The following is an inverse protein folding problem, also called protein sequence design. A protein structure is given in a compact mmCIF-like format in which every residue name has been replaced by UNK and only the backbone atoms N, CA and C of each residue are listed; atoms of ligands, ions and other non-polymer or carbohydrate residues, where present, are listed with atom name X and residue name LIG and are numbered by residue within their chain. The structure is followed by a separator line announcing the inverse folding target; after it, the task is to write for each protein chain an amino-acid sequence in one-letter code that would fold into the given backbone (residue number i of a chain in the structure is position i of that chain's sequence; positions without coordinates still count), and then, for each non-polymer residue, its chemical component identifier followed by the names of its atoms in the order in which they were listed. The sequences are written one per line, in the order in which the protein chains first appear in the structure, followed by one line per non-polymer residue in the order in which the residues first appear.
data_IF_656475392828
#
_entry.id   IF_656475392828
#
_cell.length_a   1.000
_cell.length_b   1.000
_cell.length_c   1.000
_cell.angle_alpha   90.00
_cell.angle_beta   90.00
_cell.angle_gamma   90.00
#
_symmetry.space_group_name_H-M   'P 1'
#
loop_
_entity.id
_entity.type
_entity.pdbx_description
1 polymer ?
#
# COMPACT_ATOMS: atom_id res chain seq x y z
N UNK A 1 4.73 9.44 -1.92
CA UNK A 1 5.75 9.65 -1.49
C UNK A 1 5.96 9.21 -0.13
N UNK A 2 5.07 9.27 0.68
CA UNK A 2 5.06 9.65 2.19
C UNK A 2 5.70 8.16 2.97
N UNK A 3 5.90 6.92 2.67
CA UNK A 3 6.53 6.02 3.01
C UNK A 3 8.05 6.10 2.70
N UNK A 4 8.80 6.47 1.69
CA UNK A 4 10.08 6.78 1.09
C UNK A 4 10.90 7.90 1.93
N UNK A 5 10.14 8.73 2.30
CA UNK A 5 10.93 9.60 2.62
C UNK A 5 11.12 9.94 4.10
N UNK A 6 10.11 9.40 4.83
CA UNK A 6 10.96 9.23 6.14
C UNK A 6 12.20 8.85 6.81
N UNK A 7 12.46 9.00 8.33
CA UNK A 7 13.62 8.20 8.41
C UNK A 7 13.02 6.17 8.52
N UNK A 8 13.28 5.07 8.31
CA UNK A 8 13.31 3.77 8.43
C UNK A 8 12.25 3.84 8.91
N UNK A 9 12.48 3.84 10.29
CA UNK A 9 12.20 2.95 11.67
C UNK A 9 10.56 4.08 11.74
N UNK A 10 10.27 5.68 11.52
CA UNK A 10 8.90 5.75 10.66
C UNK A 10 8.50 5.36 9.96
N UNK A 11 8.59 4.47 8.45
CA UNK A 11 8.30 4.14 7.88
C UNK A 11 7.83 2.49 8.41
N UNK A 12 8.15 1.86 9.31
CA UNK A 12 7.76 0.70 9.62
C UNK A 12 6.11 1.27 10.80
N UNK A 13 6.60 2.38 11.18
CA UNK A 13 5.38 2.80 12.05
C UNK A 13 4.09 3.26 10.91
N UNK A 14 4.08 4.15 10.10
CA UNK A 14 3.08 4.56 9.05
C UNK A 14 2.79 3.49 8.01
N UNK A 15 3.63 2.07 7.73
CA UNK A 15 3.22 0.99 7.39
C UNK A 15 2.27 0.12 8.38
N UNK A 16 2.21 0.16 9.42
CA UNK A 16 1.52 -0.64 10.46
C UNK A 16 0.41 -0.06 10.63
N UNK A 17 -0.15 1.30 10.80
CA UNK A 17 -0.59 2.03 11.71
C UNK A 17 -1.86 2.62 10.50
N UNK A 18 -1.50 3.64 9.61
CA UNK A 18 -1.86 4.59 8.52
C UNK A 18 -2.79 3.74 7.96
N UNK A 19 -2.65 2.50 7.05
CA UNK A 19 -2.79 2.35 6.18
C UNK A 19 -4.24 1.26 6.88
N UNK A 20 -4.18 0.58 7.91
CA UNK A 20 -5.10 0.00 8.01
C UNK A 20 -6.10 0.57 8.80
N UNK A 21 -5.80 2.00 9.46
CA UNK A 21 -7.10 2.72 9.77
C UNK A 21 -8.10 3.17 8.24
N UNK A 22 -7.54 3.33 7.24
CA UNK A 22 -8.24 3.42 6.12
C UNK A 22 -8.65 2.08 5.88
N UNK A 23 -7.93 1.27 5.68
CA UNK A 23 -9.18 -0.17 5.83
C UNK A 23 -10.36 -0.11 6.72
N UNK A 24 -9.87 -0.25 8.01
CA UNK A 24 -11.15 -0.29 8.68
C UNK A 24 -12.07 0.90 8.48
N UNK A 25 -11.79 1.86 8.61
CA UNK A 25 -12.33 3.25 7.73
C UNK A 25 -13.54 2.61 6.95
N UNK A 26 -13.14 2.06 5.44
CA UNK A 26 -14.22 1.58 4.51
C UNK A 26 -14.59 0.64 4.66
N UNK A 27 -14.40 -0.38 5.97
CA UNK A 27 -15.36 -1.35 6.62
C UNK A 27 -16.69 -0.80 7.31
N UNK A 28 -16.40 -0.03 8.17
CA UNK A 28 -16.67 1.07 8.58
C UNK A 28 -18.09 1.63 7.75
N UNK A 29 -17.31 2.47 7.43
CA UNK A 29 -18.39 2.98 5.86
C UNK A 29 -19.79 2.12 5.07
N UNK A 30 -18.77 0.68 4.73
CA UNK A 30 -19.37 0.09 3.45
C UNK A 30 -19.40 -1.22 4.47
N UNK A 31 -20.45 -1.41 5.61
CA UNK A 31 -20.71 -2.99 6.59
C UNK A 31 -21.34 -3.79 5.81
N UNK A 32 -22.49 -3.34 5.18
CA UNK A 32 -23.03 -4.36 3.89
C UNK A 32 -21.74 -4.49 2.51
N UNK A 33 -20.58 -3.97 2.31
CA UNK A 33 -20.02 -4.33 1.58
C UNK A 33 -20.91 -3.06 -0.23
N UNK A 34 -19.93 -3.32 -0.99
CA UNK A 34 -19.85 -2.72 -2.41
C UNK A 34 -19.41 -3.49 -3.42
N UNK A 35 -19.80 -3.36 -4.33
CA UNK A 35 -19.13 -3.81 -5.63
C UNK A 35 -18.20 -3.18 -6.21
N UNK A 36 -18.08 -2.01 -6.77
CA UNK A 36 -17.76 -0.93 -6.38
C UNK A 36 -16.32 -1.05 -5.75
N UNK A 37 -15.95 -1.34 -4.76
CA UNK A 37 -15.22 -0.77 -3.89
C UNK A 37 -14.55 -2.89 -3.61
N UNK A 38 -14.89 -3.54 -4.11
CA UNK A 38 -14.24 -4.78 -4.34
C UNK A 38 -13.65 -4.96 -5.44
N UNK A 39 -14.28 -4.05 -7.06
CA UNK A 39 -13.07 -4.19 -7.90
C UNK A 39 -12.27 -3.33 -7.86
N UNK A 40 -12.20 -1.77 -7.02
CA UNK A 40 -11.26 -0.96 -6.63
C UNK A 40 -10.31 -1.12 -6.06
N UNK A 41 -10.55 -2.36 -4.79
CA UNK A 41 -9.69 -2.88 -4.04
C UNK A 41 -8.60 -4.18 -5.49
N UNK A 42 -9.49 -5.02 -6.29
CA UNK A 42 -8.86 -5.47 -7.16
C UNK A 42 -8.09 -4.76 -7.90
N UNK A 43 -8.19 -3.73 -8.49
CA UNK A 43 -7.35 -2.88 -9.61
C UNK A 43 -6.19 -2.69 -8.52
N UNK A 44 -6.46 -2.01 -7.32
CA UNK A 44 -5.22 -1.66 -6.71
C UNK A 44 -4.39 -2.71 -6.04
N UNK A 45 -5.02 -4.18 -6.63
CA UNK A 45 -3.87 -5.14 -6.13
C UNK A 45 -3.01 -5.27 -7.33
N UNK A 46 -3.65 -5.17 -8.73
CA UNK A 46 -2.65 -5.42 -9.95
C UNK A 46 -2.09 -3.74 -10.10
N UNK A 47 -2.81 -2.98 -9.94
CA UNK A 47 -1.54 -1.33 -10.35
C UNK A 47 -0.37 -1.16 -9.16
N UNK A 48 -0.78 -1.86 -7.75
CA UNK A 48 0.24 -1.50 -7.03
C UNK A 48 0.94 -2.77 -7.10
N UNK A 49 1.23 -3.72 -7.49
CA UNK A 49 1.82 -4.80 -7.94
C UNK A 49 2.85 -4.43 -9.15
N UNK A 50 2.37 -3.81 -10.50
CA UNK A 50 2.94 -3.56 -11.72
C UNK A 50 3.56 -2.34 -11.41
N UNK A 51 3.21 -0.98 -10.86
CA UNK A 51 4.12 -0.13 -10.22
C UNK A 51 5.62 -0.17 -9.46
N UNK A 52 4.85 -1.30 -8.25
CA UNK A 52 6.45 -2.26 -7.50
C UNK A 52 7.34 -2.52 -8.28
N UNK A 53 6.62 -3.47 -9.25
CA UNK A 53 7.76 -4.31 -10.53
C UNK A 53 8.35 -3.09 -11.07
N UNK A 54 8.55 -2.14 -11.55
CA UNK A 54 9.25 -0.92 -12.10
C UNK A 54 9.35 -0.27 -11.71
N UNK A 55 9.47 -0.38 -10.03
CA UNK A 55 10.88 0.52 -9.07
C UNK A 55 12.14 -0.11 -8.57
N UNK A 56 12.93 0.78 -9.11
CA UNK A 56 14.58 0.17 -8.20
C UNK A 56 15.07 0.57 -7.21
N UNK A 57 14.44 1.64 -6.84
CA UNK A 57 14.10 2.07 -5.05
C UNK A 57 13.74 0.97 -4.32
N UNK A 58 14.66 0.28 -3.42
CA UNK A 58 13.61 -0.68 -2.39
C UNK A 58 12.84 0.07 -1.48
N UNK A 59 12.48 1.25 -0.78
CA UNK A 59 11.50 1.99 -0.26
C UNK A 59 10.03 2.31 -1.01
N UNK A 60 10.28 2.69 -2.53
CA UNK A 60 9.61 3.42 -3.28
C UNK A 60 8.41 1.97 -3.87
N UNK A 61 9.86 0.63 -3.95
CA UNK A 61 8.71 -0.58 -4.52
C UNK A 61 7.81 -1.30 -3.36
N UNK A 62 8.67 -1.08 -2.28
CA UNK A 62 7.95 -1.57 -1.07
C UNK A 62 6.21 -0.69 -0.53
N UNK A 63 6.93 0.88 -0.69
CA UNK A 63 5.46 1.28 -0.56
C UNK A 63 4.44 1.25 -1.72
N UNK A 64 4.83 0.64 -3.12
CA UNK A 64 4.04 0.45 -3.88
C UNK A 64 3.21 -0.89 -3.66
N UNK A 65 3.93 -1.97 -3.58
CA UNK A 65 3.17 -2.94 -2.61
C UNK A 65 2.39 -2.98 -1.38
N UNK A 66 2.93 -1.75 -0.74
CA UNK A 66 1.53 -1.47 0.52
C UNK A 66 0.15 -1.34 -0.10
N UNK A 67 -0.02 -0.80 -1.17
CA UNK A 67 -0.96 -0.35 -2.37
C UNK A 67 -1.75 -1.80 -2.32
N UNK A 68 -0.76 -2.68 -3.19
CA UNK A 68 -1.07 -3.85 -3.59
C UNK A 68 -1.91 -4.44 -2.34
N UNK A 69 -1.33 -5.08 -1.14
CA UNK A 69 -1.51 -5.41 -0.67
C UNK A 69 -3.10 -5.12 0.26
N UNK A 70 -3.26 -3.93 0.28
CA UNK A 70 -4.23 -3.24 0.79
C UNK A 70 -5.43 -3.15 -0.29
N UNK A 71 -4.71 -3.37 -1.42
CA UNK A 71 -5.82 -3.65 -2.08
C UNK A 71 -6.62 -5.24 -1.84
N UNK A 72 -6.01 -6.15 -1.58
CA UNK A 72 -6.59 -7.27 -1.22
C UNK A 72 -7.54 -7.02 0.15
N UNK A 73 -7.52 -6.45 1.05
CA UNK A 73 -7.91 -6.23 2.17
C UNK A 73 -9.38 -5.31 2.10
N UNK A 74 -9.21 -4.64 0.61
CA UNK A 74 -10.25 -3.15 0.30
C UNK A 74 -11.09 -4.38 -0.24
N UNK A 75 -10.81 -5.12 -1.36
CA UNK A 75 -11.45 -6.33 -2.06
C UNK A 75 -12.52 -7.16 -1.17
N UNK A 76 -11.93 -7.48 0.26
CA UNK A 76 -12.56 -8.12 1.53
C UNK A 76 -13.48 -7.50 1.88
N UNK A 77 -13.00 -6.62 1.94
CA UNK A 77 -14.11 -5.52 2.75
C UNK A 77 -14.98 -4.78 2.10
N UNK A 78 -14.92 -5.06 0.38
CA UNK A 78 -16.15 -4.84 -0.44
C UNK A 78 -16.84 -5.74 -1.16
N UNK A 79 -16.55 -7.32 -0.51
CA UNK A 79 -17.22 -8.46 -0.75
C UNK A 79 -18.19 -8.92 0.59
N UNK A 80 -18.96 -8.69 0.40
CA UNK A 80 -20.05 -9.35 1.34
C UNK A 80 -19.58 -10.50 1.97
N UNK A 81 -20.15 -10.28 3.53
CA UNK A 81 -19.97 -12.01 3.98
C UNK A 81 -18.49 -12.13 5.28
N UNK A 82 -18.68 -13.60 6.08
CA UNK A 82 -18.26 -13.34 6.87
C UNK A 82 -16.85 -14.13 6.66
N UNK A 83 -16.60 -14.84 5.56
CA UNK A 83 -15.47 -15.54 5.34
C UNK A 83 -14.52 -14.31 4.67
N UNK A 84 -14.83 -13.18 3.59
CA UNK A 84 -14.23 -12.44 3.25
C UNK A 84 -13.64 -10.83 4.42
N UNK A 85 -14.61 -10.89 5.36
CA UNK A 85 -14.06 -10.40 6.35
C UNK A 85 -13.04 -10.50 7.38
N UNK A 86 -12.83 -12.13 7.62
CA UNK A 86 -12.11 -12.80 8.41
C UNK A 86 -11.47 -12.81 6.88
N UNK A 87 -11.29 -13.27 5.97
CA UNK A 87 -9.79 -12.72 4.73
C UNK A 87 -9.05 -11.71 5.20
N UNK A 88 -9.97 -10.59 4.80
CA UNK A 88 -9.70 -9.24 4.98
C UNK A 88 -8.92 -8.95 6.02
N UNK A 89 -9.34 -9.04 7.40
CA UNK A 89 -8.86 -8.57 8.29
C UNK A 89 -7.55 -9.61 8.74
N UNK A 90 -7.70 -10.92 8.83
CA UNK A 90 -6.01 -12.19 9.20
C UNK A 90 -5.21 -11.46 8.05
N UNK A 91 -5.44 -10.86 6.66
CA UNK A 91 -4.47 -9.91 5.73
C UNK A 91 -4.16 -8.83 6.25
N UNK A 92 -4.56 -7.98 6.93
CA UNK A 92 -4.57 -6.84 7.79
C UNK A 92 -3.49 -7.30 8.81
N UNK A 93 -4.10 -8.31 9.54
CA UNK A 93 -2.55 -8.45 10.22
C UNK A 93 -1.28 -9.33 9.96
N UNK A 94 -1.72 -10.35 9.30
CA UNK A 94 -0.11 -10.61 8.73
C UNK A 94 0.41 -10.11 8.01
N UNK A 95 -0.16 -8.75 7.32
CA UNK A 95 0.82 -7.51 6.16
C UNK A 95 1.43 -6.57 7.51
N UNK A 96 0.85 -6.70 8.56
CA UNK A 96 1.34 -5.69 9.16
C UNK A 96 3.12 -6.65 10.02
N UNK A 97 2.62 -7.84 10.06
CA UNK A 97 4.14 -8.79 10.08
C UNK A 97 5.02 -8.26 8.73
N UNK A 98 4.59 -9.02 7.57
CA UNK A 98 5.66 -9.45 7.20
C UNK A 98 6.11 -7.80 6.33
N UNK A 99 5.19 -7.09 6.03
CA UNK A 99 5.50 -5.40 5.77
C UNK A 99 6.61 -4.77 6.58
N UNK A 100 5.93 -5.00 8.12
CA UNK A 100 7.07 -4.46 8.86
C UNK A 100 8.22 -5.20 8.89
N UNK A 101 8.72 -6.58 8.64
CA UNK A 101 10.02 -7.38 8.36
C UNK A 101 10.83 -6.83 7.32
N UNK A 102 9.90 -6.25 5.72
CA UNK A 102 10.28 -5.80 4.79
C UNK A 102 11.07 -4.63 4.97
N UNK A 103 10.27 -3.80 5.84
CA UNK A 103 10.87 -2.15 6.03
C UNK A 103 12.46 -2.75 7.12
N UNK A 104 11.94 -3.20 8.14
CA UNK A 104 13.35 -3.74 8.92
C UNK A 104 14.39 -4.19 7.86
N UNK A 105 14.41 -5.11 6.76
CA UNK A 105 15.52 -5.76 6.26
C UNK A 105 15.72 -4.43 5.70
N UNK A 106 15.17 -4.07 4.69
CA UNK A 106 15.65 -2.93 3.86
C UNK A 106 15.93 -1.99 4.31
N UNK A 107 15.80 -1.18 6.05
CA UNK A 107 16.40 -0.41 6.38
C UNK A 107 17.82 -0.84 7.13
N UNK A 108 18.15 -2.26 7.30
CA UNK A 108 19.39 -2.91 7.17
C UNK A 108 20.22 -2.82 6.58
N UNK A 109 19.77 -2.98 5.36
CA UNK A 109 20.61 -2.83 3.92
C UNK A 109 20.56 -1.12 3.44
N UNK A 110 20.07 -0.76 3.93
CA UNK A 110 20.30 0.87 3.55
C UNK A 110 21.39 1.31 4.86
N UNK A 111 21.12 1.17 5.92
CA UNK A 111 21.63 1.59 7.10
C UNK A 111 23.57 1.34 6.75
N UNK A 112 23.74 -0.22 6.45
CA UNK A 112 24.71 -0.35 6.46
C UNK A 112 25.49 -0.06 4.86
N UNK A 113 24.73 0.07 3.69
CA UNK A 113 25.23 0.32 2.37
C UNK A 113 25.92 1.82 2.06
N UNK A 114 24.43 2.29 2.73
CA UNK A 114 23.79 4.08 2.19
C UNK A 114 22.80 4.01 0.75
N UNK A 115 23.01 2.47 0.63
CA UNK A 115 22.26 2.85 -1.34
C UNK A 115 21.06 2.42 -1.33
N UNK A 116 19.77 2.77 -1.59
CA UNK A 116 18.77 2.10 -2.08
C UNK A 116 18.22 1.58 -3.04
N UNK A 117 18.92 1.90 -4.31
CA UNK A 117 18.99 1.43 -5.81
C UNK A 117 18.70 -0.03 -5.44
N UNK A 118 18.10 -0.59 -5.93
CA UNK A 118 18.57 -2.20 -6.41
C UNK A 118 19.78 -2.65 -7.06
N UNK A 119 20.04 -1.46 -8.34
CA UNK A 119 20.86 -1.31 -9.31
C UNK A 119 22.52 -1.66 -9.05
N UNK A 120 22.70 -0.93 -7.68
CA UNK A 120 23.96 -0.55 -6.81
C UNK A 120 24.16 -1.51 -5.94
N UNK A 121 23.43 -2.50 -5.49
CA UNK A 121 23.44 -3.77 -4.81
C UNK A 121 24.06 -4.77 -5.50
N UNK A 122 24.49 -5.72 -4.57
CA UNK A 122 24.28 -7.04 -4.62
C UNK A 122 25.04 -8.46 -4.22
N UNK A 123 24.88 -8.99 -4.12
CA UNK A 123 25.68 -10.62 -3.61
C UNK A 123 25.73 -10.46 -2.40
N UNK A 124 24.92 -9.37 -1.38
CA UNK A 124 24.77 -9.49 -0.16
C UNK A 124 24.12 -10.36 0.88
N UNK A 125 23.65 -11.32 0.22
CA UNK A 125 23.35 -12.70 1.15
C UNK A 125 24.59 -13.35 2.02
N UNK A 126 26.14 -12.77 1.88
CA UNK A 126 27.13 -13.33 1.90
C UNK A 126 27.19 -12.65 3.01
N UNK A 127 27.43 -11.22 2.89
CA UNK A 127 27.76 -10.43 4.02
C UNK A 127 27.28 -10.62 5.09
N UNK A 128 25.39 -10.28 4.61
CA UNK A 128 24.55 -10.21 5.74
C UNK A 128 23.52 -11.74 5.47
N UNK A 129 23.67 -12.27 6.01
CA UNK A 129 22.78 -13.76 5.99
C UNK A 129 21.67 -13.70 6.81
N UNK A 130 21.82 -13.22 8.17
CA UNK A 130 20.42 -13.03 9.34
C UNK A 130 19.29 -11.87 8.38
N UNK A 131 19.79 -10.77 7.78
CA UNK A 131 19.04 -10.14 6.99
C UNK A 131 18.55 -10.52 6.00
N UNK A 132 19.49 -11.08 4.73
CA UNK A 132 19.05 -11.73 3.28
C UNK A 132 18.04 -12.92 4.37
N UNK A 133 17.99 -14.10 5.00
CA UNK A 133 17.26 -14.58 5.69
C UNK A 133 15.59 -14.32 5.96
N UNK A 134 15.57 -13.31 6.89
CA UNK A 134 14.84 -12.53 7.46
C UNK A 134 13.90 -11.59 6.08
N UNK A 135 14.83 -11.22 5.10
CA UNK A 135 14.23 -10.63 3.50
C UNK A 135 13.11 -12.02 3.07
N UNK A 136 14.08 -13.11 3.15
CA UNK A 136 13.59 -14.29 2.41
C UNK A 136 11.85 -14.83 3.12
N UNK A 137 11.93 -15.13 4.13
CA UNK A 137 10.89 -15.25 5.30
C UNK A 137 9.58 -14.20 4.68
N UNK A 138 9.92 -12.69 4.62
CA UNK A 138 8.93 -11.33 4.61
C UNK A 138 8.69 -11.58 2.88
N UNK A 139 9.72 -11.80 2.00
CA UNK A 139 9.17 -12.09 0.85
C UNK A 139 8.16 -13.43 0.41
N UNK A 140 8.38 -14.50 1.35
CA UNK A 140 7.64 -15.50 1.21
C UNK A 140 6.51 -14.95 1.77
N UNK A 141 6.21 -14.25 2.56
CA UNK A 141 5.10 -14.39 3.20
C UNK A 141 4.24 -13.36 2.01
N UNK A 142 4.69 -12.18 1.89
CA UNK A 142 3.93 -11.18 1.35
C UNK A 142 3.81 -12.29 -0.05
N UNK A 143 4.34 -12.71 -0.94
CA UNK A 143 3.88 -13.11 -1.78
C UNK A 143 2.86 -14.38 -1.39
N UNK A 144 2.73 -14.76 -0.58
CA UNK A 144 1.33 -15.81 -0.24
C UNK A 144 2.13 -17.16 -0.89
N UNK A 145 3.22 -17.71 -0.57
CA UNK A 145 3.86 -18.86 -0.68
C UNK A 145 3.37 -19.71 1.04
N UNK A 146 3.15 -21.47 0.39
CA UNK A 146 2.93 -22.17 1.61
C UNK A 146 3.83 -21.75 3.03
N UNK A 147 3.26 -22.50 3.97
CA UNK A 147 4.13 -22.02 5.42
C UNK A 147 4.10 -20.79 5.71
N UNK A 148 3.64 -19.92 5.35
CA UNK A 148 4.08 -18.63 5.56
C UNK A 148 2.71 -18.11 5.63
N UNK A 149 2.56 -16.93 6.38
CA UNK A 149 1.17 -16.43 7.04
C UNK A 149 0.43 -15.36 5.91
N UNK A 150 1.05 -15.22 4.30
CA UNK A 150 0.63 -14.56 3.97
C UNK A 150 -0.53 -15.59 3.00
N UNK A 151 -0.50 -16.75 2.91
CA UNK A 151 -0.98 -17.73 2.26
C UNK A 151 -1.88 -18.10 2.60
N UNK A 152 -2.06 -17.96 4.01
CA UNK A 152 -3.75 -18.11 5.24
C UNK A 152 -4.37 -17.16 4.52
N UNK A 153 -4.24 -15.56 4.44
CA UNK A 153 -5.04 -14.65 4.30
C UNK A 153 -5.49 -14.48 3.06
N UNK A 154 -4.51 -14.26 2.40
CA UNK A 154 -4.76 -14.13 0.47
C UNK A 154 -6.08 -15.45 0.03
N UNK A 155 -5.49 -16.28 0.85
CA UNK A 155 -6.36 -18.18 0.08
C UNK A 155 -7.84 -17.43 0.16
N UNK A 156 -7.97 -16.71 1.69
CA UNK A 156 -9.11 -16.67 2.37
C UNK A 156 -9.88 -15.42 1.23
N UNK A 157 -9.04 -14.26 1.31
CA UNK A 157 -9.81 -13.33 -0.01
C UNK A 157 -10.19 -13.64 -1.52
N UNK A 158 -9.12 -14.54 -1.74
CA UNK A 158 -9.02 -15.09 -3.35
C UNK A 158 -10.70 -15.90 -3.45
N UNK A 159 -10.56 -17.19 -2.67
CA UNK A 159 -11.86 -17.84 -2.61
C UNK A 159 -13.19 -17.28 -2.47
N UNK A 160 -13.27 -16.18 -0.92
CA UNK A 160 -14.13 -15.46 -1.42
C UNK A 160 -14.82 -14.81 -2.30
N UNK A 161 -14.01 -13.95 -3.21
CA UNK A 161 -14.11 -13.48 -4.37
C UNK A 161 -14.50 -14.47 -5.44
N UNK A 162 -14.41 -15.94 -5.21
CA UNK A 162 -14.61 -16.35 -6.18
C UNK A 162 -16.04 -16.26 -6.56
N UNK A 163 -17.41 -16.65 -5.40
CA UNK A 163 -18.53 -16.44 -5.52
C UNK A 163 -18.79 -14.84 -5.55
N UNK A 164 -18.22 -13.95 -5.17
CA UNK A 164 -18.68 -13.15 -4.47
C UNK A 164 -19.95 -11.78 -5.42
N UNK A 165 -20.01 -12.10 -6.77
CA UNK A 165 -20.52 -10.97 -7.84
C UNK A 165 -20.59 -11.83 -8.87
N UNK A 166 -20.53 -13.07 -8.97
CA UNK A 166 -21.01 -14.42 -10.09
C UNK A 166 -19.84 -13.95 -10.59
N UNK A 167 -19.42 -14.19 -12.16
CA UNK A 167 -18.85 -14.09 -13.16
C UNK A 167 -17.86 -13.07 -13.31
N UNK A 168 -18.28 -11.65 -12.88
CA UNK A 168 -17.94 -10.36 -13.76
C UNK A 168 -18.12 -10.20 -14.98
N UNK A 169 -17.50 -8.86 -15.19
CA UNK A 169 -17.58 -8.52 -16.72
C UNK A 169 -16.43 -9.09 -17.72
N UNK A 170 -15.61 -9.18 -16.85
CA UNK A 170 -14.53 -10.80 -17.93
C UNK A 170 -13.93 -11.66 -17.18
N UNK A 171 -15.16 -12.82 -17.41
CA UNK A 171 -14.90 -13.88 -16.47
C UNK A 171 -13.64 -14.71 -17.44
N UNK A 172 -12.38 -15.26 -16.87
CA UNK A 172 -11.50 -16.62 -17.70
C UNK A 172 -11.77 -17.82 -17.46
N UNK A 173 -12.75 -18.64 -17.82
CA UNK A 173 -13.02 -19.83 -17.63
C UNK A 173 -13.61 -20.30 -16.33
N UNK A 174 -13.34 -20.98 -15.32
CA UNK A 174 -14.35 -20.44 -14.26
C UNK A 174 -14.29 -19.64 -13.02
N UNK A 175 -13.00 -18.93 -13.28
CA UNK A 175 -12.61 -17.54 -12.44
C UNK A 175 -13.30 -16.41 -12.74
N UNK A 176 -13.78 -16.11 -11.72
CA UNK A 176 -14.44 -14.55 -11.82
C UNK A 176 -13.68 -13.39 -12.21
N UNK A 177 -13.68 -12.03 -12.71
CA UNK A 177 -13.19 -11.27 -13.13
C UNK A 177 -12.21 -10.42 -12.08
N UNK A 178 -13.11 -10.65 -10.56
CA UNK A 178 -12.07 -10.19 -9.06
C UNK A 178 -11.09 -10.70 -8.93
N UNK A 179 -11.49 -12.44 -8.90
CA UNK A 179 -10.22 -13.61 -8.70
C UNK A 179 -9.80 -13.34 -9.52
N UNK A 180 -9.44 -12.93 -10.58
CA UNK A 180 -8.44 -12.93 -11.30
C UNK A 180 -7.47 -11.36 -11.45
N UNK A 181 -8.42 -10.70 -10.95
CA UNK A 181 -7.09 -9.43 -10.30
C UNK A 181 -6.40 -9.76 -9.14
N UNK A 182 -7.12 -10.12 -8.42
CA UNK A 182 -6.34 -10.87 -7.22
C UNK A 182 -5.40 -11.44 -7.84
N UNK A 183 -5.07 -12.82 -8.44
CA UNK A 183 -4.66 -13.30 -8.63
C UNK A 183 -2.91 -12.92 -9.75
N UNK A 184 -3.70 -12.35 -10.50
CA UNK A 184 -2.56 -11.48 -11.19
C UNK A 184 -2.06 -10.47 -10.20
N UNK A 185 -2.82 -9.66 -9.21
CA UNK A 185 -1.65 -8.81 -8.39
C UNK A 185 -0.76 -9.96 -7.26
N UNK A 186 -1.21 -11.39 -7.34
CA UNK A 186 -0.20 -11.92 -6.59
C UNK A 186 1.06 -12.39 -7.79
N UNK A 187 0.83 -12.79 -9.03
CA UNK A 187 1.98 -12.74 -9.53
C UNK A 187 2.83 -11.85 -10.22
N UNK A 188 2.24 -10.64 -10.00
CA UNK A 188 3.03 -9.49 -9.82
C UNK A 188 3.84 -9.34 -8.24
N UNK A 189 3.06 -9.77 -7.39
CA UNK A 189 4.01 -9.77 -6.28
C UNK A 189 5.35 -10.90 -6.30
N UNK A 190 5.05 -11.89 -6.67
CA UNK A 190 6.42 -12.92 -6.84
C UNK A 190 7.45 -12.12 -7.55
N UNK A 191 6.94 -11.67 -8.93
CA UNK A 191 7.73 -11.21 -9.82
C UNK A 191 9.19 -9.70 -9.26
N UNK A 192 8.09 -8.97 -8.21
CA UNK A 192 8.61 -7.64 -7.53
C UNK A 192 9.47 -8.57 -6.10
N UNK A 193 9.19 -9.17 -5.67
CA UNK A 193 10.15 -10.00 -4.72
C UNK A 193 11.69 -11.01 -4.96
N UNK A 194 10.87 -11.39 -6.00
CA UNK A 194 12.09 -11.90 -6.71
C UNK A 194 13.43 -11.39 -7.32
N UNK A 195 12.27 -9.98 -8.06
CA UNK A 195 13.90 -9.37 -8.57
C UNK A 195 14.04 -8.51 -7.32
N UNK A 196 13.43 -8.27 -6.54
CA UNK A 196 14.27 -7.46 -4.96
C UNK A 196 15.13 -8.29 -4.83
N UNK A 197 15.03 -9.76 -4.51
CA UNK A 197 15.95 -10.19 -3.64
C UNK A 197 17.26 -10.62 -4.30
N UNK A 198 16.97 -11.15 -5.99
CA UNK A 198 17.68 -11.51 -6.81
C UNK A 198 19.04 -10.13 -7.02
N UNK A 199 18.23 -9.09 -7.23
CA UNK A 199 19.40 -7.31 -7.59
C UNK A 199 19.91 -7.15 -5.99
N UNK A 200 19.39 -7.53 -4.74
CA UNK A 200 19.82 -7.05 -3.29
C UNK A 200 21.15 -8.00 -2.82
N UNK A 201 20.25 -9.43 -2.91
CA UNK A 201 20.83 -10.23 -2.31
C UNK A 201 21.92 -11.18 -2.84
N UNK A 202 21.46 -11.77 -4.42
CA UNK A 202 21.92 -12.90 -4.95
C UNK A 202 22.73 -12.59 -6.41
N UNK A 203 22.73 -11.53 -6.84
CA UNK A 203 23.56 -11.04 -8.07
C UNK A 203 24.19 -10.21 -8.47
N UNK A 204 25.47 -10.91 -8.86
CA UNK A 204 26.71 -9.84 -8.76
C UNK A 204 27.40 -10.10 -6.82
N UNK A 205 28.46 -9.38 -6.75
CA UNK A 205 29.07 -9.39 -5.39
C UNK A 205 28.96 -7.79 -5.01
N UNK A 206 29.21 -7.14 -3.74
CA UNK A 206 29.12 -6.10 -3.37
C UNK A 206 30.54 -5.66 -3.28
N UNK A 207 31.12 -4.47 -3.42
CA UNK A 207 32.54 -4.65 -3.81
C UNK A 207 33.37 -3.93 -2.14
N UNK A 208 32.38 -3.87 -1.11
CA UNK A 208 32.49 -3.17 0.16
C UNK A 208 31.97 -4.48 1.25
N UNK A 209 32.97 -4.63 2.00
CA UNK A 209 32.16 -5.08 3.48
C UNK A 209 31.73 -4.66 4.09
N UNK A 210 30.39 -5.67 4.37
CA UNK A 210 29.16 -4.51 5.05
C UNK A 210 29.23 -5.76 6.22
N UNK A 211 28.71 -5.18 7.46
CA UNK A 211 28.51 -5.76 8.66
C UNK A 211 27.12 -6.33 8.20
N UNK A 212 26.54 -7.57 8.70
CA UNK A 212 25.15 -7.75 9.18
C UNK A 212 24.58 -6.69 9.84
N UNK A 213 23.20 -6.87 10.83
CA UNK A 213 22.22 -6.39 11.15
C UNK A 213 22.89 -6.44 13.12
N UNK A 214 22.66 -5.70 13.57
CA UNK A 214 23.36 -5.57 15.37
C UNK A 214 22.26 -6.51 15.49
N UNK A 215 22.81 -7.11 17.16
CA UNK A 215 21.88 -8.12 17.86
C UNK A 215 20.57 -7.49 18.23
N UNK A 216 20.53 -6.35 18.27
CA UNK A 216 19.22 -5.53 18.67
C UNK A 216 18.15 -5.79 17.26
N UNK A 217 18.72 -5.42 16.10
CA UNK A 217 17.92 -5.70 14.83
C UNK A 217 17.86 -7.15 14.59
N UNK A 218 18.52 -8.10 14.51
CA UNK A 218 18.93 -9.15 14.59
C UNK A 218 17.34 -10.42 15.11
N UNK A 219 17.70 -9.89 16.12
CA UNK A 219 16.73 -10.34 17.39
C UNK A 219 15.14 -10.10 16.75
N UNK A 220 15.29 -8.52 16.63
CA UNK A 220 13.29 -7.83 15.83
C UNK A 220 12.92 -8.51 14.77
N UNK A 221 13.84 -9.05 13.80
CA UNK A 221 13.76 -9.23 12.58
C UNK A 221 13.24 -11.04 12.67
N UNK A 222 14.39 -11.55 13.57
CA UNK A 222 14.10 -13.26 13.55
C UNK A 222 12.45 -13.05 14.27
N UNK A 223 12.29 -12.60 15.39
CA UNK A 223 11.24 -12.33 16.06
C UNK A 223 10.28 -12.24 15.21
N UNK A 224 10.36 -10.80 14.24
CA UNK A 224 8.97 -11.25 13.27
C UNK A 224 9.10 -12.22 12.37
N UNK A 225 10.18 -12.60 11.80
CA UNK A 225 10.32 -13.74 10.78
C UNK A 225 9.55 -15.18 11.79
N UNK A 226 9.59 -15.54 12.76
CA UNK A 226 9.31 -16.90 13.20
C UNK A 226 7.61 -16.65 13.11
N UNK A 227 7.27 -15.19 13.85
CA UNK A 227 5.60 -15.01 13.76
C UNK A 227 5.36 -15.31 12.18
N UNK A 228 5.61 -14.70 11.19
CA UNK A 228 5.48 -14.80 9.61
C UNK A 228 5.51 -16.63 9.69
N UNK A 229 6.35 -16.96 9.97
CA UNK A 229 6.14 -18.87 9.92
C UNK A 229 4.78 -19.45 10.99
N UNK A 230 4.92 -18.67 11.98
CA UNK A 230 4.10 -19.53 12.89
C UNK A 230 2.57 -19.44 12.93
N UNK A 231 2.12 -18.19 12.20
CA UNK A 231 0.71 -18.06 12.15
C UNK A 231 0.45 -18.84 9.89
N UNK A 232 1.51 -18.32 9.77
CA UNK A 232 1.18 -19.69 8.17
C UNK A 232 1.22 -21.17 8.98
N UNK A 233 1.48 -21.73 9.93
CA UNK A 233 1.73 -23.38 10.00
C UNK A 233 0.78 -23.72 10.57
N UNK A 234 0.61 -22.81 11.76
CA UNK A 234 -0.44 -22.86 12.85
C UNK A 234 -1.70 -22.78 12.40
N UNK A 235 -1.93 -23.52 11.66
CA UNK A 235 -3.65 -23.52 11.30
C UNK A 235 -4.29 -24.61 11.68
N UNK A 236 -5.95 -24.88 11.89
CA UNK A 236 -6.35 -26.11 12.59
C UNK A 236 -6.17 -27.29 11.60
N UNK A 237 -6.14 -27.34 10.34
CA UNK A 237 -5.67 -28.23 9.91
C UNK A 237 -3.79 -29.05 9.95
N UNK A 238 -3.38 -28.38 10.63
CA UNK A 238 -1.77 -28.54 10.76
C UNK A 238 -1.37 -29.35 11.79
N UNK A 239 -0.80 -30.20 12.10
CA UNK A 239 -0.05 -31.38 12.83
C UNK A 239 0.14 -30.42 14.20
N UNK A 240 0.91 -29.38 14.09
CA UNK A 240 1.23 -28.23 15.10
C UNK A 240 -0.19 -27.71 16.04
N UNK A 241 -1.42 -27.65 15.18
CA UNK A 241 -2.26 -27.24 15.90
C UNK A 241 -3.36 -27.95 16.47
N UNK A 242 -3.07 -29.37 16.65
CA UNK A 242 -3.42 -30.19 17.92
C UNK A 242 -2.41 -30.46 19.23
N UNK A 243 -1.43 -29.74 19.02
CA UNK A 243 -0.49 -29.64 20.24
C UNK A 243 -0.71 -28.33 21.05
N UNK A 244 -0.72 -27.04 20.21
CA UNK A 244 -1.30 -26.09 20.50
C UNK A 244 -2.38 -25.47 21.59
N UNK A 245 -2.13 -24.66 22.25
CA UNK A 245 -3.82 -23.86 23.17
C UNK A 245 -4.72 -24.10 22.42
N UNK A 246 -6.00 -23.90 22.09
CA UNK A 246 -6.89 -23.76 21.60
C UNK A 246 -7.01 -21.98 21.33
N UNK A 247 -7.01 -21.00 19.79
CA UNK A 247 -6.82 -19.72 19.94
C UNK A 247 -5.54 -19.14 20.13
N UNK A 248 -4.21 -19.74 19.76
CA UNK A 248 -2.99 -19.33 19.62
C UNK A 248 -3.00 -19.10 18.41
N UNK A 249 -3.68 -19.63 17.47
CA UNK A 249 -3.31 -19.22 15.73
C UNK A 249 -3.82 -18.35 15.35
N UNK A 250 -4.16 -17.85 14.45
CA UNK A 250 -4.09 -16.40 13.35
C UNK A 250 -5.60 -16.42 14.08
N UNK A 251 -6.89 -17.49 13.65
CA UNK A 251 -7.98 -16.90 13.76
C UNK A 251 -8.67 -17.02 15.21
N UNK A 252 -7.52 -17.28 16.45
CA UNK A 252 -8.08 -17.32 17.86
C UNK A 252 -7.97 -16.01 18.24
N UNK A 253 -6.92 -15.47 17.60
CA UNK A 253 -6.60 -13.80 17.94
C UNK A 253 -7.29 -12.59 17.31
N UNK A 254 -7.46 -12.53 16.25
CA UNK A 254 -9.09 -12.08 15.30
C UNK A 254 -10.17 -11.96 16.51
N UNK A 255 -10.35 -10.40 16.28
CA UNK A 255 -11.92 -9.95 16.95
C UNK A 255 -13.05 -10.19 16.40
N UNK A 256 -12.90 -11.41 15.50
CA UNK A 256 -14.57 -11.48 14.52
C UNK A 256 -14.65 -12.60 15.08
N UNK A 257 -16.37 -13.16 15.13
CA UNK A 257 -16.77 -14.72 14.74
C UNK A 257 -16.14 -14.89 13.59
N UNK A 258 -15.29 -16.02 14.06
CA UNK A 258 -14.58 -16.72 12.79
C UNK A 258 -15.89 -18.25 13.18
N UNK A 259 -16.38 -18.39 13.66
CA UNK A 259 -17.32 -19.60 13.99
C UNK A 259 -18.26 -19.99 12.83
N UNK A 260 -18.53 -18.88 12.26
CA UNK A 260 -19.66 -19.03 10.71
C UNK A 260 -18.79 -20.83 9.67
N UNK A 261 -19.98 -21.49 9.61
CA UNK A 261 -19.69 -22.46 8.65
C UNK A 261 -18.53 -22.34 7.89
N UNK A 262 -18.86 -21.37 6.64
CA UNK A 262 -18.23 -20.57 5.30
C UNK A 262 -16.43 -20.92 5.83
N UNK A 263 -16.23 -20.02 6.93
CA UNK A 263 -14.66 -19.37 7.58
C UNK A 263 -14.38 -20.69 7.94
N UNK A 264 -15.32 -21.55 8.74
CA UNK A 264 -14.63 -22.72 9.33
C UNK A 264 -14.28 -23.96 8.27
N UNK A 265 -15.22 -23.74 7.48
CA UNK A 265 -14.80 -24.89 6.30
C UNK A 265 -13.18 -24.18 5.43
N UNK A 266 -13.18 -23.08 5.14
CA UNK A 266 -11.83 -22.53 4.79
C UNK A 266 -10.69 -22.84 4.99
N UNK A 267 -10.81 -22.85 6.32
CA UNK A 267 -9.65 -22.88 7.19
C UNK A 267 -8.93 -23.99 7.83
N UNK A 268 -9.97 -24.84 7.57
CA UNK A 268 -9.83 -26.46 7.38
C UNK A 268 -9.39 -27.05 6.26
N UNK A 269 -9.32 -26.41 5.33
CA UNK A 269 -9.17 -26.47 4.42
C UNK A 269 -8.39 -25.76 3.67
N UNK A 270 -7.26 -24.60 4.17
CA UNK A 270 -6.57 -24.25 3.56
C UNK A 270 -5.26 -24.96 3.01
N UNK A 271 -4.79 -25.65 3.71
CA UNK A 271 -3.67 -26.54 2.81
C UNK A 271 -4.41 -27.71 2.16
N UNK A 272 -5.13 -27.70 1.31
CA UNK A 272 -5.55 -28.88 0.57
C UNK A 272 -4.69 -28.76 -1.04
N UNK A 273 -4.49 -29.80 -1.30
CA UNK A 273 -3.53 -29.91 -2.88
C UNK A 273 -4.35 -28.88 -3.69
N UNK A 274 -5.08 -28.74 -4.03
CA UNK A 274 -5.87 -27.33 -4.96
C UNK A 274 -5.24 -25.92 -5.05
N UNK A 275 -5.21 -25.67 -3.12
CA UNK A 275 -4.84 -24.58 -2.98
C UNK A 275 -2.85 -24.42 -2.91
N UNK A 276 -2.49 -25.65 -3.15
CA UNK A 276 -1.17 -25.54 -2.55
C UNK A 276 -0.68 -25.87 -4.16
N UNK A 277 -1.21 -26.45 -5.01
CA UNK A 277 -1.34 -25.99 -7.05
C UNK A 277 -1.31 -25.07 -6.77
N UNK A 278 -2.64 -23.69 -6.87
CA UNK A 278 -2.30 -22.62 -7.54
C UNK A 278 -0.93 -21.97 -6.44
N UNK A 279 -1.00 -21.88 -5.19
CA UNK A 279 0.27 -21.04 -5.13
C UNK A 279 1.23 -21.28 -5.21
N UNK A 280 1.84 -22.80 -6.21
CA UNK A 280 2.88 -23.18 -6.88
C UNK A 280 2.83 -22.47 -8.25
N UNK A 281 1.77 -22.69 -8.61
CA UNK A 281 1.43 -22.25 -10.13
C UNK A 281 1.75 -20.50 -10.03
N UNK A 282 1.32 -19.66 -9.08
CA UNK A 282 1.62 -18.35 -9.04
C UNK A 282 2.72 -18.27 -8.81
N UNK A 283 3.76 -18.91 -7.98
CA UNK A 283 5.06 -19.04 -7.77
C UNK A 283 5.52 -18.83 -8.94
N UNK A 284 5.63 -20.22 -9.77
CA UNK A 284 6.20 -20.59 -11.17
C UNK A 284 5.45 -19.47 -12.19
N UNK A 285 4.32 -18.64 -12.35
CA UNK A 285 3.99 -17.63 -13.05
C UNK A 285 5.02 -16.67 -12.77
N UNK A 286 5.15 -16.18 -11.57
CA UNK A 286 5.80 -14.64 -11.03
C UNK A 286 7.43 -15.08 -11.08
N UNK A 287 8.01 -16.53 -11.61
CA UNK A 287 9.41 -16.51 -11.71
C UNK A 287 9.67 -16.87 -13.43
N UNK A 288 9.07 -17.10 -13.93
CA UNK A 288 8.79 -17.15 -15.40
C UNK A 288 8.53 -15.83 -16.26
N UNK A 289 7.58 -15.01 -15.29
CA UNK A 289 7.27 -13.24 -15.65
C UNK A 289 8.98 -13.04 -15.31
N UNK A 290 9.83 -13.06 -14.10
CA UNK A 290 10.85 -11.83 -13.74
C UNK A 290 11.57 -12.35 -14.82
N UNK A 291 11.88 -13.73 -15.55
CA UNK A 291 13.05 -14.09 -16.26
C UNK A 291 12.76 -13.23 -17.68
N UNK A 292 11.48 -13.32 -17.95
CA UNK A 292 10.81 -12.59 -19.40
C UNK A 292 11.30 -11.31 -19.66
N UNK A 293 10.99 -10.45 -18.30
CA UNK A 293 10.44 -9.20 -18.51
C UNK A 293 12.18 -8.65 -17.74
N UNK A 294 13.03 -9.34 -17.11
CA UNK A 294 14.16 -8.71 -16.18
C UNK A 294 14.64 -8.27 -17.55
N UNK A 295 15.03 -8.61 -18.79
CA UNK A 295 15.67 -7.15 -19.64
C UNK A 295 15.12 -5.93 -19.49
N UNK A 296 13.51 -6.30 -20.40
CA UNK A 296 12.75 -4.77 -20.07
C UNK A 296 12.91 -4.21 -19.28
N UNK A 297 12.66 -4.74 -18.08
CA UNK A 297 12.87 -3.85 -16.91
C UNK A 297 13.87 -3.15 -16.35
N UNK A 298 15.26 -3.96 -17.20
CA UNK A 298 16.58 -3.35 -16.37
C UNK A 298 16.83 -1.83 -17.06
N UNK A 299 16.55 -1.84 -18.55
CA UNK A 299 16.17 -0.52 -19.51
C UNK A 299 15.73 0.06 -19.24
N UNK A 300 14.37 0.29 -18.68
CA UNK A 300 13.43 1.27 -17.99
C UNK A 300 14.17 2.27 -17.75
N UNK A 301 13.78 3.05 -18.17
CA UNK A 301 13.55 4.77 -17.52
C UNK A 301 12.89 4.77 -16.56
N UNK A 302 12.87 5.92 -15.88
CA UNK A 302 11.60 6.31 -14.64
C UNK A 302 10.80 6.22 -15.32
N UNK A 303 9.37 5.39 -14.87
CA UNK A 303 7.87 5.25 -15.22
C UNK A 303 7.57 6.84 -14.83
N UNK A 304 6.98 6.93 -15.60
CA UNK A 304 5.77 8.25 -14.77
C UNK A 304 4.60 7.26 -13.61
N UNK A 305 5.02 8.28 -12.84
CA UNK A 305 4.22 7.60 -11.45
C UNK A 305 2.94 8.29 -11.82
N UNK A 306 1.84 7.66 -10.56
CA UNK A 306 0.04 8.56 -10.67
C UNK A 306 0.41 9.75 -10.37
N UNK A 307 1.04 10.00 -9.66
CA UNK A 307 1.47 11.85 -8.98
C UNK A 307 1.93 12.67 -9.87
N UNK A 308 2.33 12.32 -11.36
CA UNK A 308 2.77 13.23 -12.43
C UNK A 308 1.46 13.42 -13.12
N UNK A 309 0.19 12.68 -12.55
CA UNK A 309 -0.77 12.95 -13.49
C UNK A 309 -1.82 13.69 -12.45
N UNK A 310 -2.45 12.95 -11.39
CA UNK A 310 -3.23 13.99 -10.47
C UNK A 310 -2.45 15.23 -9.28
N UNK A 311 -1.33 15.31 -9.46
CA UNK A 311 -0.94 16.02 -8.74
C UNK A 311 -1.15 17.51 -9.29
N UNK A 312 -0.46 18.09 -10.39
CA UNK A 312 -1.09 18.82 -11.47
C UNK A 312 -2.34 19.13 -11.24
N UNK A 313 -3.74 18.07 -11.62
CA UNK A 313 -4.85 17.85 -11.53
C UNK A 313 -5.35 18.88 -10.48
N UNK A 314 -4.70 17.91 -9.08
CA UNK A 314 -5.25 18.40 -7.73
C UNK A 314 -4.72 20.02 -7.27
N UNK A 315 -3.81 19.90 -7.44
CA UNK A 315 -2.62 21.41 -7.83
C UNK A 315 -3.64 22.84 -8.74
N UNK A 316 -3.42 22.31 -10.01
CA UNK A 316 -4.13 23.32 -10.64
C UNK A 316 -5.80 23.42 -10.46
N UNK A 317 -6.56 22.47 -10.23
CA UNK A 317 -7.75 22.59 -9.67
C UNK A 317 -8.16 23.21 -8.71
N UNK A 318 -7.36 23.23 -7.86
CA UNK A 318 -7.71 23.75 -6.50
C UNK A 318 -7.31 25.00 -6.46
N UNK A 319 -6.39 25.65 -7.31
CA UNK A 319 -5.86 26.55 -7.82
C UNK A 319 -7.39 27.71 -8.03
N UNK A 320 -7.71 26.52 -9.31
CA UNK A 320 -8.87 27.40 -9.99
C UNK A 320 -9.99 27.42 -8.77
N UNK A 321 -10.39 26.25 -8.20
CA UNK A 321 -11.47 26.73 -7.28
C UNK A 321 -11.01 27.89 -6.41
N UNK A 322 -9.82 28.08 -5.42
CA UNK A 322 -9.52 29.51 -4.65
C UNK A 322 -10.11 30.71 -5.27
N UNK A 323 -9.38 30.63 -6.99
CA UNK A 323 -9.28 31.99 -7.43
C UNK A 323 -10.55 32.40 -7.72
N UNK A 324 -11.31 31.43 -8.40
CA UNK A 324 -12.87 31.18 -8.85
C UNK A 324 -14.00 31.64 -7.76
N UNK A 325 -13.40 30.83 -6.78
CA UNK A 325 -13.81 31.36 -5.36
C UNK A 325 -13.75 33.41 -4.59
N UNK A 326 -12.29 33.30 -4.91
CA UNK A 326 -12.11 34.76 -4.32
C UNK A 326 -12.20 35.89 -5.31
N UNK A 327 -12.53 35.78 -6.56
CA UNK A 327 -13.13 36.33 -7.92
C UNK A 327 -14.62 36.76 -7.86
N UNK A 328 -15.47 35.82 -7.08
CA UNK A 328 -16.70 35.69 -6.96
C UNK A 328 -17.25 36.67 -5.97
N UNK A 329 -16.49 36.53 -4.83
CA UNK A 329 -16.12 37.04 -3.42
C UNK A 329 -16.38 38.56 -3.53
N UNK A 330 -15.19 38.58 -5.02
CA UNK A 330 -14.57 40.59 -5.32
C UNK A 330 -15.97 40.92 -6.08
N UNK A 331 -16.05 40.35 -6.68
CA UNK A 331 -17.67 40.61 -7.56
C UNK A 331 -19.00 41.10 -6.21
N UNK A 332 -19.04 40.09 -6.27
CA UNK A 332 -20.20 40.43 -4.47
C UNK A 332 -19.88 41.28 -3.85
N UNK A 333 -18.82 41.68 -3.45
CA UNK A 333 -18.87 43.39 -2.57
C UNK A 333 -18.43 44.04 -3.62
N UNK A 334 -17.92 44.23 -4.51
CA UNK A 334 -18.11 45.46 -5.43
C UNK A 334 -19.54 45.52 -6.06
N UNK A 335 -20.30 45.02 -6.03
CA UNK A 335 -21.76 44.73 -6.01
C UNK A 335 -22.57 45.78 -5.19
N UNK A 336 -22.01 44.80 -3.76
CA UNK A 336 -22.57 45.43 -2.74
C UNK A 336 -22.15 46.74 -2.24
N UNK A 337 -20.97 47.27 -2.18
CA UNK A 337 -20.69 48.51 -1.79
C UNK A 337 -21.02 49.77 -2.93
N UNK A 338 -21.52 49.19 -4.67
CA UNK A 338 -22.15 49.91 -4.89
C UNK A 338 -22.97 50.61 -4.90
N UNK A 339 -24.09 49.38 -4.58
CA UNK A 339 -25.17 49.60 -3.99
C UNK A 339 -25.17 50.59 -3.13
N UNK A 340 -24.55 50.54 -1.70
CA UNK A 340 -24.66 51.11 -0.23
C UNK A 340 -24.29 52.12 -1.55
N UNK A 341 -23.11 53.15 -1.97
CA UNK A 341 -22.88 54.18 -2.58
C UNK A 341 -24.26 54.69 -3.35
N UNK A 342 -24.72 53.61 -4.21
CA UNK A 342 -26.27 54.40 -4.84
C UNK A 342 -27.06 54.87 -4.18
N UNK A 343 -27.30 54.25 -2.91
CA UNK A 343 -28.28 54.76 -2.02
C UNK A 343 -27.91 55.38 -0.87
N UNK A 344 -26.92 55.62 -0.75
CA UNK A 344 -26.18 56.81 -0.14
C UNK A 344 -26.43 58.45 -0.99
N UNK A 345 -26.17 57.93 -1.83
CA UNK A 345 -26.51 59.17 -3.26
C UNK A 345 -28.12 59.54 -2.54
N UNK A 346 -28.57 58.95 -3.40
CA UNK A 346 -30.09 58.88 -3.35
C UNK A 346 -30.92 59.41 -2.19
N UNK A 347 -30.24 58.86 -0.72
CA UNK A 347 -30.78 59.29 0.71
C UNK A 347 -29.87 60.22 1.34
N UNK A 348 -29.06 61.16 1.01
CA UNK A 348 -28.54 62.22 1.15
C UNK A 348 -28.61 63.24 1.29
N UNK A 349 -29.45 64.14 2.48
CA UNK A 349 -30.05 65.17 2.76
C UNK A 349 -29.05 65.65 2.10
N UNK A 350 -28.58 67.30 2.11
CA UNK A 350 -27.54 68.34 1.39
C UNK A 350 -26.99 69.21 2.60
N UNK A 351 -26.83 68.34 3.73
CA UNK A 351 -25.53 68.82 4.61
C UNK A 351 -24.92 67.54 5.37
N UNK A 352 -23.31 67.43 4.47
CA UNK A 352 -22.33 67.29 4.69
C UNK A 352 -21.34 67.40 3.89
N UNK A 353 -21.00 68.63 3.40
CA UNK A 353 -19.60 68.97 2.57
C UNK A 353 -18.72 69.35 4.06
N UNK A 354 -18.08 68.54 5.34
CA UNK A 354 -16.54 68.92 5.79
C UNK A 354 -16.24 67.66 5.75
N UNK A 355 -15.10 67.69 5.61
CA UNK A 355 -13.85 66.73 6.27
C UNK A 355 -13.91 65.08 6.36
N UNK A 356 -13.41 64.46 5.50
CA UNK A 356 -12.17 63.51 6.00
C UNK A 356 -11.37 63.23 4.94
N UNK A 357 -10.59 63.72 4.80
CA UNK A 357 -9.34 63.06 3.71
C UNK A 357 -8.97 61.50 4.74
N UNK A 358 -9.47 60.95 4.91
CA UNK A 358 -8.94 59.36 5.29
C UNK A 358 -8.36 58.97 4.48
N UNK A 359 -6.77 58.95 4.65
CA UNK A 359 -5.64 58.81 3.58
C UNK A 359 -6.15 57.03 3.48
N UNK A 360 -6.42 56.80 2.66
CA UNK A 360 -6.23 55.05 1.89
C UNK A 360 -5.02 54.41 2.47
N UNK A 361 -4.51 54.08 3.11
CA UNK A 361 -3.93 52.76 3.26
C UNK A 361 -4.57 51.63 2.61
N UNK A 362 -4.19 51.76 1.52
CA UNK A 362 -4.06 50.13 0.85
C UNK A 362 -2.80 48.87 1.41
N UNK A 363 -3.50 48.43 1.91
CA UNK A 363 -2.93 47.08 2.57
C UNK A 363 -3.26 46.46 1.62
N UNK A 364 -2.00 46.37 0.47
CA UNK A 364 -1.42 45.29 -0.37
C UNK A 364 -0.48 44.38 0.68
N UNK A 365 -2.12 43.15 0.09
CA UNK A 365 -1.56 41.67 0.54
C UNK A 365 -0.23 41.04 0.19
N UNK A 366 0.97 41.57 0.35
CA UNK A 366 2.13 40.98 -0.55
C UNK A 366 1.93 39.26 -0.40
N UNK A 367 1.37 38.73 -0.91
CA UNK A 367 1.31 37.20 -1.48
C UNK A 367 2.73 37.41 -2.17
N UNK A 368 3.57 37.11 -0.80
CA UNK A 368 5.09 36.47 -1.52
C UNK A 368 5.16 35.11 -2.54
N UNK A 369 5.44 35.19 -3.10
CA UNK A 369 5.70 33.95 -4.54
C UNK A 369 6.26 33.14 -3.19
N UNK A 370 5.52 31.87 -3.15
CA UNK A 370 6.13 30.64 -2.87
C UNK A 370 7.91 30.65 -2.91
N UNK A 371 8.78 31.19 -2.90
CA UNK A 371 10.14 30.80 -2.61
C UNK A 371 11.16 29.94 -3.41
N UNK A 372 11.89 29.91 -4.52
CA UNK A 372 12.09 29.01 -5.43
C UNK A 372 12.98 27.41 -4.85
N UNK A 373 13.07 27.84 -3.32
CA UNK A 373 13.21 26.26 -2.21
C UNK A 373 12.86 25.62 -2.83
N UNK A 374 11.57 25.38 -3.56
CA UNK A 374 10.89 24.47 -3.73
C UNK A 374 11.22 23.28 -5.13
N UNK A 375 12.07 24.64 -5.96
CA UNK A 375 12.59 23.46 -6.98
C UNK A 375 13.95 22.81 -7.23
N UNK A 376 14.55 22.77 -5.81
CA UNK A 376 16.05 22.33 -5.40
C UNK A 376 15.52 20.73 -5.19
N UNK A 377 14.58 20.32 -4.75
CA UNK A 377 13.95 19.24 -4.28
C UNK A 377 13.79 18.49 -5.41
N UNK A 378 13.91 18.51 -6.60
CA UNK A 378 13.01 17.50 -7.93
C UNK A 378 14.44 17.27 -9.19
N UNK A 379 15.66 17.41 -8.49
CA UNK A 379 17.14 16.65 -9.49
C UNK A 379 17.10 15.39 -8.96
#
# INVERSE_FOLDING_TARGET
DTYPRPHIAASVFLCVFTTKTGVYGMYRAFPDGHVAIAYMGGAMAVLGATYALFQNDMRRLLSYHIQSQVGYMIAGAGIRGALAQAGAFAHVFNHILYKGLLFMTAGVVIYRTGEESLKKLGGLAREMPITAGAFGVAALSIAGFHGFNGFVSKGIVISASHYAFGKGPLPIGEFSTLEWLLLLGGIGTFMSFIKFGYYAFFHGEYEESVADANTGQSVAMLAVATLCIFYGVVVPTSPLSSILPAGIGLFGILPFDVTSEAVVAHVYHTYTAGHIVEGLALAVAGLVGFRLTKQPLATLGRVPDVDSIYAPLVFYGSRAVIVGVTEFYAVVDRAVMTTIATLKRLGGSPQATATSAVSRKTVSIHISEPTRQAEISYA
#
